data_IF_063140548000
#
_entry.id   IF_063140548000
#
_cell.length_a   1.000
_cell.length_b   1.000
_cell.length_c   1.000
_cell.angle_alpha   90.00
_cell.angle_beta   90.00
_cell.angle_gamma   90.00
#
_symmetry.space_group_name_H-M   'P 1'
#
loop_
_entity.id
_entity.type
_entity.pdbx_description
1 polymer ?
#
# COMPACT_ATOMS: atom_id res chain seq x y z
N UNK A 1 12.81 -15.52 43.80
CA UNK A 1 12.89 -15.39 42.13
C UNK A 1 11.73 -15.40 41.55
N UNK A 2 11.01 -14.17 41.34
CA UNK A 2 9.64 -13.57 41.64
C UNK A 2 8.91 -13.61 40.23
N UNK A 3 7.85 -13.96 40.10
CA UNK A 3 6.72 -13.97 39.59
C UNK A 3 6.43 -12.97 38.13
N UNK A 4 6.86 -11.90 38.42
CA UNK A 4 7.23 -10.71 37.50
C UNK A 4 8.27 -11.28 35.93
N UNK A 5 9.40 -12.15 36.73
CA UNK A 5 10.30 -12.39 35.25
C UNK A 5 9.46 -13.37 34.52
N UNK A 6 8.79 -13.89 34.95
CA UNK A 6 7.98 -15.06 34.59
C UNK A 6 6.77 -14.47 33.41
N UNK A 7 5.76 -13.34 34.34
CA UNK A 7 4.71 -12.49 33.17
C UNK A 7 5.94 -11.84 32.29
N UNK A 8 6.99 -11.34 32.54
CA UNK A 8 7.68 -10.50 31.31
C UNK A 8 8.05 -11.11 30.46
N UNK A 9 8.28 -12.74 30.78
CA UNK A 9 9.22 -13.36 29.58
C UNK A 9 7.88 -13.84 28.95
N UNK A 10 6.62 -14.38 29.44
CA UNK A 10 5.41 -14.83 28.67
C UNK A 10 5.10 -13.15 27.75
N UNK A 11 4.63 -12.40 28.04
CA UNK A 11 4.57 -11.60 27.11
C UNK A 11 5.22 -11.31 26.04
N UNK A 12 6.85 -11.02 26.34
CA UNK A 12 7.43 -11.11 25.32
C UNK A 12 7.31 -12.18 24.45
N UNK A 13 7.14 -13.47 24.54
CA UNK A 13 7.11 -14.41 23.58
C UNK A 13 5.33 -14.59 23.07
N UNK A 14 4.52 -13.93 23.77
CA UNK A 14 3.26 -13.45 22.97
C UNK A 14 3.67 -12.57 21.92
N UNK A 15 4.58 -11.42 22.32
CA UNK A 15 4.85 -9.93 21.56
C UNK A 15 5.82 -10.67 20.07
N UNK A 16 6.26 -11.63 20.32
CA UNK A 16 7.05 -12.29 19.44
C UNK A 16 6.33 -13.39 18.82
N UNK A 17 5.62 -14.20 18.89
CA UNK A 17 4.15 -14.77 18.68
C UNK A 17 3.48 -14.18 17.30
N UNK A 18 2.86 -12.85 18.38
CA UNK A 18 1.84 -11.63 17.80
C UNK A 18 2.73 -11.51 16.26
N UNK A 19 4.20 -10.95 16.34
CA UNK A 19 4.54 -10.80 15.40
C UNK A 19 4.92 -11.37 14.17
N UNK A 20 5.33 -12.67 14.42
CA UNK A 20 5.48 -13.30 13.33
C UNK A 20 4.40 -13.64 12.55
N UNK A 21 3.02 -13.47 13.54
CA UNK A 21 1.94 -13.84 12.52
C UNK A 21 1.79 -12.73 11.77
N UNK A 22 1.78 -11.60 12.11
CA UNK A 22 1.86 -10.54 11.75
C UNK A 22 2.68 -10.64 10.34
N UNK A 23 3.24 -10.51 10.32
CA UNK A 23 4.84 -10.80 9.64
C UNK A 23 4.05 -11.80 8.36
N UNK A 24 3.33 -13.15 8.14
CA UNK A 24 2.98 -14.04 7.94
C UNK A 24 2.05 -13.24 6.72
N UNK A 25 0.90 -12.38 7.92
CA UNK A 25 -0.21 -12.00 7.18
C UNK A 25 -0.03 -11.11 6.37
N UNK A 26 1.30 -10.11 6.66
CA UNK A 26 1.74 -8.94 5.91
C UNK A 26 2.55 -9.35 4.88
N UNK A 27 3.12 -10.10 4.36
CA UNK A 27 4.36 -10.64 3.30
C UNK A 27 3.43 -11.11 2.07
N UNK A 28 2.67 -11.10 1.47
CA UNK A 28 2.10 -11.00 0.21
C UNK A 28 1.62 -9.28 -0.17
N UNK A 29 1.38 -8.60 1.06
CA UNK A 29 0.77 -7.45 0.07
C UNK A 29 2.38 -6.53 0.46
N UNK A 30 3.21 -6.57 1.04
CA UNK A 30 4.56 -6.08 1.56
C UNK A 30 5.49 -6.04 -0.23
N UNK A 31 5.36 -7.29 -1.11
CA UNK A 31 6.12 -7.71 -2.41
C UNK A 31 5.05 -6.70 -3.30
N UNK A 32 3.90 -6.80 -3.15
CA UNK A 32 3.18 -6.72 -4.50
C UNK A 32 3.39 -4.66 -3.62
N UNK A 33 3.29 -4.25 -3.10
CA UNK A 33 2.97 -2.56 -2.65
C UNK A 33 4.92 -2.10 -3.16
N UNK A 34 6.06 -3.15 -2.80
CA UNK A 34 6.65 -2.76 -3.79
C UNK A 34 7.05 -2.43 -5.46
N UNK A 35 6.56 -3.71 -5.89
CA UNK A 35 6.35 -3.55 -7.80
C UNK A 35 4.77 -2.83 -7.99
N UNK A 36 4.03 -2.66 -7.28
CA UNK A 36 3.14 -1.47 -7.46
C UNK A 36 3.67 0.53 -7.50
N UNK A 37 4.69 0.46 -6.31
CA UNK A 37 5.22 1.68 -6.41
C UNK A 37 5.97 2.18 -7.37
N UNK A 38 6.92 1.41 -7.92
CA UNK A 38 7.71 1.52 -9.14
C UNK A 38 7.15 1.53 -10.41
N UNK A 39 5.79 1.15 -10.22
CA UNK A 39 4.67 1.47 -11.79
C UNK A 39 4.21 2.74 -11.39
N UNK A 40 3.74 2.91 -10.04
CA UNK A 40 2.83 4.13 -9.99
C UNK A 40 3.90 5.75 -9.84
N UNK A 41 5.17 5.16 -9.89
CA UNK A 41 5.90 6.38 -10.28
C UNK A 41 6.44 6.23 -11.69
N UNK A 42 6.32 4.98 -12.32
CA UNK A 42 6.73 4.96 -13.99
C UNK A 42 5.70 5.95 -14.58
N UNK A 43 4.02 5.44 -14.30
CA UNK A 43 3.02 5.81 -14.58
C UNK A 43 2.94 7.63 -14.62
N UNK A 44 3.23 8.18 -13.24
CA UNK A 44 3.28 9.35 -13.44
C UNK A 44 4.14 10.20 -13.81
N UNK A 45 5.61 9.42 -13.60
CA UNK A 45 6.64 10.56 -15.28
C UNK A 45 5.98 10.54 -16.63
N UNK A 46 5.31 9.18 -16.97
CA UNK A 46 4.91 9.12 -18.34
C UNK A 46 3.55 10.34 -18.66
N UNK A 47 2.45 9.99 -17.45
CA UNK A 47 1.34 11.19 -17.30
C UNK A 47 2.08 12.66 -17.72
N UNK A 48 3.08 12.97 -16.73
CA UNK A 48 3.58 14.56 -16.67
C UNK A 48 4.76 14.70 -17.80
N UNK A 49 5.23 13.74 -18.54
CA UNK A 49 6.03 13.65 -19.62
C UNK A 49 5.90 14.82 -20.46
N UNK A 50 6.44 15.76 -20.85
CA UNK A 50 6.65 16.78 -22.03
C UNK A 50 7.25 16.22 -23.26
N UNK A 51 7.52 15.69 -22.97
CA UNK A 51 8.33 14.54 -24.24
C UNK A 51 7.41 13.75 -25.23
N UNK A 52 6.75 13.30 -24.15
CA UNK A 52 5.43 12.55 -24.59
C UNK A 52 4.59 12.90 -25.77
N UNK A 53 3.99 11.82 -26.36
CA UNK A 53 2.86 12.26 -27.12
C UNK A 53 1.32 12.55 -26.07
N UNK A 54 0.28 13.56 -26.49
CA UNK A 54 -1.19 12.77 -25.99
C UNK A 54 -1.67 11.74 -25.50
N UNK A 55 -1.47 11.10 -26.42
CA UNK A 55 -2.33 9.45 -26.74
C UNK A 55 -1.11 8.44 -25.69
N UNK A 56 0.34 8.88 -25.23
CA UNK A 56 1.11 8.35 -24.40
C UNK A 56 0.76 8.65 -23.09
N UNK A 57 -0.01 9.93 -22.74
CA UNK A 57 -0.04 10.65 -21.73
C UNK A 57 -1.52 10.24 -21.13
N UNK A 58 -2.50 9.67 -22.30
CA UNK A 58 -3.36 9.40 -21.86
C UNK A 58 -3.98 7.87 -21.87
N UNK A 59 -2.69 7.53 -22.53
CA UNK A 59 -2.69 5.50 -21.99
C UNK A 59 -1.74 5.72 -20.41
N UNK A 60 -0.81 6.43 -20.03
CA UNK A 60 -0.24 6.21 -18.66
C UNK A 60 -1.35 6.69 -17.86
N UNK A 61 -2.48 7.61 -17.94
CA UNK A 61 -3.42 7.44 -17.08
C UNK A 61 -4.32 6.75 -17.31
N UNK A 62 -4.93 6.08 -17.90
CA UNK A 62 -5.73 4.69 -18.15
C UNK A 62 -4.97 3.48 -17.45
N UNK A 63 -3.88 3.92 -17.63
CA UNK A 63 -3.38 2.31 -16.63
C UNK A 63 -3.36 2.88 -15.08
N UNK A 64 -3.03 4.06 -15.00
CA UNK A 64 -2.98 4.79 -13.53
C UNK A 64 -4.23 4.44 -12.94
N UNK A 65 -5.10 4.56 -13.69
CA UNK A 65 -6.79 4.10 -12.89
C UNK A 65 -6.98 2.41 -13.04
N UNK A 66 -6.24 2.02 -13.85
CA UNK A 66 -6.75 0.70 -13.87
C UNK A 66 -5.79 -0.33 -12.35
N UNK A 67 -4.55 0.27 -12.50
CA UNK A 67 -3.38 0.25 -11.29
C UNK A 67 -4.03 0.40 -9.85
N UNK A 68 -4.90 1.71 -9.84
CA UNK A 68 -5.66 1.90 -8.61
C UNK A 68 -6.83 1.23 -8.63
N UNK A 69 -7.25 0.77 -9.43
CA UNK A 69 -8.58 -0.32 -9.17
C UNK A 69 -8.14 -1.23 -8.75
N UNK A 70 -6.79 -2.05 -9.10
CA UNK A 70 -6.23 -3.01 -8.87
C UNK A 70 -5.77 -2.97 -6.92
N UNK A 71 -5.29 -1.83 -6.85
CA UNK A 71 -4.60 -1.54 -5.31
C UNK A 71 -6.07 -1.06 -4.46
N UNK A 72 -6.96 -0.58 -4.64
CA UNK A 72 -7.84 -0.71 -4.08
C UNK A 72 -8.84 -2.01 -3.59
N UNK A 73 -8.98 -2.84 -4.84
CA UNK A 73 -9.05 -4.22 -4.47
C UNK A 73 -8.44 -4.89 -3.01
N UNK A 74 -6.84 -4.85 -3.57
CA UNK A 74 -5.87 -5.66 -2.55
C UNK A 74 -6.12 -4.88 -1.64
N UNK A 75 -6.17 -3.55 -0.91
CA UNK A 75 -6.53 -2.53 0.32
C UNK A 75 -7.54 -2.80 1.24
N UNK A 76 -8.77 -3.44 0.69
CA UNK A 76 -9.82 -4.22 1.07
C UNK A 76 -9.43 -5.65 1.83
N UNK A 77 -8.45 -6.17 0.48
CA UNK A 77 -8.55 -7.70 0.99
C UNK A 77 -7.42 -7.66 2.22
N UNK A 78 -6.64 -6.44 2.52
CA UNK A 78 -5.28 -6.57 2.91
C UNK A 78 -6.40 -6.13 4.62
N UNK A 79 -7.58 -5.14 4.19
CA UNK A 79 -8.48 -4.69 5.79
C UNK A 79 -8.67 -5.88 6.45
N UNK A 80 -9.39 -6.95 5.49
CA UNK A 80 -10.21 -8.37 6.06
C UNK A 80 -9.19 -8.99 6.45
N UNK A 81 -7.71 -9.15 5.84
CA UNK A 81 -6.96 -10.10 6.61
C UNK A 81 -6.31 -9.73 7.81
N UNK A 82 -6.59 -8.30 8.21
CA UNK A 82 -6.42 -7.99 9.50
C UNK A 82 -7.47 -7.43 10.18
N UNK A 83 -8.38 -8.29 10.21
CA UNK A 83 -9.84 -8.20 10.86
C UNK A 83 -9.41 -8.65 11.79
N UNK A 84 -9.10 -8.28 13.46
CA UNK A 84 -9.54 -9.33 14.30
C UNK A 84 -7.59 -8.91 15.03
N UNK A 85 -6.70 -8.49 14.63
CA UNK A 85 -5.46 -8.54 14.75
C UNK A 85 -5.75 -7.12 15.54
N UNK A 86 -4.70 -7.20 16.63
CA UNK A 86 -4.32 -6.03 17.63
C UNK A 86 -3.89 -4.96 16.96
N UNK A 87 -3.79 -3.75 16.72
CA UNK A 87 -3.21 -2.22 16.50
C UNK A 87 -1.73 -3.09 16.65
N UNK A 88 -0.70 -2.81 15.22
CA UNK A 88 0.55 -3.02 15.39
C UNK A 88 1.29 -1.79 14.61
N UNK A 89 2.10 -1.27 15.00
CA UNK A 89 3.19 -0.51 14.20
C UNK A 89 2.88 -0.51 12.75
N UNK A 90 3.90 -2.08 12.44
CA UNK A 90 3.71 -2.61 11.17
C UNK A 90 2.02 -2.58 10.25
N UNK A 91 1.17 -2.92 10.67
CA UNK A 91 0.29 -2.97 9.65
C UNK A 91 -0.48 -1.68 9.51
N UNK A 92 -0.08 -0.53 10.62
CA UNK A 92 -0.61 1.22 10.37
C UNK A 92 0.13 1.30 9.64
N UNK A 93 1.71 1.09 9.72
CA UNK A 93 2.58 1.54 8.05
C UNK A 93 2.50 0.71 6.77
N UNK A 94 1.66 -0.24 6.28
CA UNK A 94 1.22 -0.84 5.47
C UNK A 94 -0.13 -0.37 4.88
N UNK A 95 -0.97 0.00 6.36
CA UNK A 95 -2.35 0.51 5.86
C UNK A 95 -2.27 2.11 5.12
N UNK A 96 -0.87 2.82 5.86
CA UNK A 96 -0.60 4.13 5.31
C UNK A 96 0.08 4.05 4.01
N UNK A 97 0.97 2.85 3.37
CA UNK A 97 1.81 2.73 2.33
C UNK A 97 0.41 2.79 1.18
N UNK A 98 -1.02 1.83 1.60
CA UNK A 98 -1.71 1.70 0.34
C UNK A 98 -2.57 3.17 0.00
N UNK A 99 -2.68 4.07 1.39
CA UNK A 99 -3.43 5.26 1.50
C UNK A 99 -2.69 5.88 0.73
N UNK A 100 -1.42 6.46 0.94
CA UNK A 100 -0.64 7.00 -0.01
C UNK A 100 -0.41 6.59 -1.73
N UNK A 101 -0.36 5.48 -1.82
CA UNK A 101 -0.69 4.96 -3.54
C UNK A 101 -1.94 5.63 -4.18
N UNK A 102 -2.96 4.89 -3.04
CA UNK A 102 -4.37 5.69 -3.77
C UNK A 102 -4.23 7.26 -4.00
N UNK A 103 -3.97 7.53 -3.20
CA UNK A 103 -3.96 9.23 -3.26
C UNK A 103 -3.28 9.43 -4.30
N UNK A 104 -1.68 9.12 -4.28
CA UNK A 104 -0.67 8.94 -5.69
C UNK A 104 -1.46 9.28 -7.20
N UNK A 105 -1.90 7.64 -7.41
CA UNK A 105 -2.92 7.46 -8.35
C UNK A 105 -3.54 8.30 -9.13
N UNK A 106 -4.42 8.48 -8.18
CA UNK A 106 -5.84 9.04 -8.26
C UNK A 106 -5.95 10.55 -9.03
N UNK A 107 -4.56 11.34 -8.65
CA UNK A 107 -3.69 12.66 -8.18
C UNK A 107 -3.22 12.48 -9.69
N UNK A 108 -2.88 11.37 -10.50
CA UNK A 108 -2.47 11.12 -12.11
C UNK A 108 -3.49 10.88 -13.15
N UNK A 109 -4.74 10.11 -12.51
CA UNK A 109 -5.68 9.93 -12.74
C UNK A 109 -5.97 11.48 -13.63
N UNK A 110 -6.69 11.82 -12.60
CA UNK A 110 -7.65 13.36 -12.60
C UNK A 110 -6.71 14.46 -13.21
N UNK A 111 -5.25 13.99 -13.43
CA UNK A 111 -4.83 15.47 -14.05
C UNK A 111 -4.80 15.63 -15.64
N UNK A 112 -5.73 14.60 -16.02
CA UNK A 112 -6.18 14.92 -17.47
C UNK A 112 -7.49 15.67 -17.96
N UNK A 113 -7.42 16.17 -16.84
CA UNK A 113 -9.18 16.97 -16.94
C UNK A 113 -9.26 18.44 -17.16
N UNK A 114 -8.17 19.22 -17.17
CA UNK A 114 -7.88 20.43 -17.04
C UNK A 114 -7.24 20.87 -17.73
N UNK A 115 -7.91 20.62 -19.35
CA UNK A 115 -6.92 20.98 -20.57
C UNK A 115 -8.27 21.26 -21.23
N UNK A 116 -8.93 22.44 -21.09
CA UNK A 116 -10.10 23.29 -21.89
C UNK A 116 -10.96 23.39 -21.40
N UNK A 117 -10.62 25.32 -20.71
CA UNK A 117 -11.18 26.27 -20.53
C UNK A 117 -10.77 27.59 -21.27
#
# INVERSE_FOLDING_TARGET
>A
MTATDTMQHRNSQTSVVARRRADGTLKPFIGELQHWNGKAARLRGLAASFYGTPEERNLARLEAGALLAEIRRRHSEFRTAIKGEPDHSRLLDVDAAFRRMIDQLEAVSRSGGNAGR
#
